data_IF_633736276540
#
_entry.id   IF_633736276540
#
_cell.length_a   1.000
_cell.length_b   1.000
_cell.length_c   1.000
_cell.angle_alpha   90.00
_cell.angle_beta   90.00
_cell.angle_gamma   90.00
#
_symmetry.space_group_name_H-M   'P 1'
#
loop_
_entity.id
_entity.type
_entity.pdbx_description
1 polymer ?
#
# COMPACT_ATOMS: atom_id res chain seq x y z
N UNK A 1 0.62 -15.40 -2.00
CA UNK A 1 0.99 -13.91 -2.63
C UNK A 1 -0.01 -13.42 -2.69
N UNK A 2 -0.12 -12.23 -3.07
CA UNK A 2 -0.99 -11.28 -2.02
C UNK A 2 -2.16 -10.51 -3.09
N UNK A 3 -3.09 -10.69 -2.89
CA UNK A 3 -4.34 -9.71 -3.54
C UNK A 3 -4.77 -8.47 -3.08
N UNK A 4 -4.78 -7.38 -3.54
CA UNK A 4 -5.05 -6.32 -3.02
C UNK A 4 -6.41 -5.49 -3.55
N UNK A 5 -7.26 -4.89 -3.09
CA UNK A 5 -8.25 -4.82 -3.96
C UNK A 5 -8.63 -2.66 -3.36
N UNK A 6 -8.97 -2.19 -3.98
CA UNK A 6 -9.48 -0.94 -3.61
C UNK A 6 -10.75 -0.57 -4.42
N UNK A 7 -12.02 -0.24 -3.33
CA UNK A 7 -13.04 0.23 -3.52
C UNK A 7 -13.00 1.34 -4.09
N UNK A 8 -13.53 1.91 -5.24
CA UNK A 8 -14.20 2.96 -5.76
C UNK A 8 -15.48 3.25 -5.07
N UNK A 9 -15.57 4.33 -4.29
CA UNK A 9 -17.11 4.76 -4.02
C UNK A 9 -16.88 6.20 -3.56
N UNK A 10 -17.80 6.86 -2.80
CA UNK A 10 -17.43 8.41 -1.81
C UNK A 10 -15.73 8.01 -1.47
N UNK A 11 -15.06 7.29 -1.37
CA UNK A 11 -13.98 6.56 -0.95
C UNK A 11 -12.64 6.87 -1.32
N UNK A 12 -12.68 8.16 -2.83
CA UNK A 12 -11.65 8.95 -3.25
C UNK A 12 -11.37 10.22 -2.70
N UNK A 13 -12.60 10.29 -1.96
CA UNK A 13 -12.95 11.26 -0.85
C UNK A 13 -12.45 11.11 0.51
N UNK A 14 -12.11 9.93 0.78
CA UNK A 14 -11.32 9.28 2.09
C UNK A 14 -9.77 8.93 1.92
N UNK A 15 -9.84 8.46 0.36
CA UNK A 15 -8.27 8.42 0.37
C UNK A 15 -7.48 10.27 0.26
N UNK A 16 -8.40 11.31 -0.12
CA UNK A 16 -8.05 12.64 -0.14
C UNK A 16 -8.04 13.31 1.42
N UNK A 17 -8.98 12.46 2.27
CA UNK A 17 -8.94 12.36 3.75
C UNK A 17 -8.08 12.08 4.25
N UNK A 18 -7.86 10.91 4.32
CA UNK A 18 -6.55 10.32 4.92
C UNK A 18 -5.10 11.16 4.51
N UNK A 19 -5.31 11.65 3.63
CA UNK A 19 -3.56 12.50 3.21
C UNK A 19 -4.48 13.83 3.88
N UNK A 20 -5.54 13.90 4.36
CA UNK A 20 -5.23 15.21 4.96
C UNK A 20 -5.77 15.57 6.31
N UNK A 21 -5.72 14.37 7.06
CA UNK A 21 -5.39 14.10 8.51
C UNK A 21 -4.05 14.26 9.18
N UNK A 22 -3.13 13.83 8.07
CA UNK A 22 -1.57 14.32 8.27
C UNK A 22 -1.93 15.83 8.84
N UNK A 23 -0.89 16.11 10.59
CA UNK A 23 -1.17 17.18 10.90
C UNK A 23 0.00 18.11 10.21
N UNK A 24 -0.13 19.53 10.28
CA UNK A 24 0.72 20.39 9.04
C UNK A 24 1.54 20.86 10.25
N UNK A 25 2.24 20.90 10.22
CA UNK A 25 3.44 21.68 10.70
C UNK A 25 4.25 22.11 9.31
N UNK A 26 5.00 23.38 9.54
CA UNK A 26 5.64 24.56 8.61
C UNK A 26 5.17 25.00 7.57
N UNK A 27 4.66 26.63 7.89
CA UNK A 27 5.44 27.88 6.89
C UNK A 27 5.14 27.79 5.40
N UNK A 28 4.39 28.26 5.03
CA UNK A 28 4.33 28.86 3.37
C UNK A 28 3.36 28.09 2.64
N UNK A 29 2.66 29.01 2.60
CA UNK A 29 1.37 28.55 1.56
C UNK A 29 1.35 29.04 0.57
N UNK A 30 1.40 28.40 -1.16
CA UNK A 30 1.53 28.95 -2.29
C UNK A 30 0.23 28.88 -3.23
N UNK A 31 -0.46 30.08 -3.31
CA UNK A 31 -1.70 29.98 -3.53
C UNK A 31 -2.36 29.70 -4.83
N UNK A 32 -1.50 28.80 -5.87
CA UNK A 32 -1.65 28.24 -7.15
C UNK A 32 -2.62 26.98 -6.66
N UNK A 33 -3.37 26.79 -5.88
CA UNK A 33 -3.76 25.17 -5.65
C UNK A 33 -5.21 25.55 -5.13
N UNK A 34 -6.27 26.56 -5.83
CA UNK A 34 -7.23 26.78 -5.46
C UNK A 34 -8.04 26.06 -6.47
N UNK A 35 -7.84 25.89 -7.92
CA UNK A 35 -8.54 25.38 -8.79
C UNK A 35 -9.24 23.93 -9.19
N UNK A 36 -8.92 23.37 -8.18
CA UNK A 36 -9.59 21.72 -8.30
C UNK A 36 -10.90 21.85 -6.99
N UNK A 37 -10.95 22.22 -5.92
CA UNK A 37 -12.24 22.45 -5.32
C UNK A 37 -13.59 22.56 -5.88
N UNK A 38 -13.77 23.26 -7.10
CA UNK A 38 -15.20 23.50 -8.03
C UNK A 38 -15.95 22.24 -8.58
N UNK A 39 -15.32 20.87 -8.49
CA UNK A 39 -16.19 19.88 -9.09
C UNK A 39 -17.04 18.99 -7.86
N UNK A 40 -16.96 19.13 -6.67
CA UNK A 40 -17.98 18.71 -5.68
C UNK A 40 -18.64 20.28 -5.10
N UNK A 41 -19.69 19.84 -5.22
CA UNK A 41 -20.49 20.83 -3.94
C UNK A 41 -20.67 22.43 -3.21
N UNK A 42 -20.97 23.51 -3.00
CA UNK A 42 -20.27 24.10 -2.08
C UNK A 42 -21.19 24.00 -0.93
N UNK A 43 -19.99 23.98 0.08
CA UNK A 43 -20.23 24.44 1.75
C UNK A 43 -19.88 25.79 2.02
N UNK A 44 -20.01 25.83 3.08
CA UNK A 44 -20.04 27.70 3.49
C UNK A 44 -18.70 28.23 4.23
N UNK A 45 -18.42 29.05 3.19
CA UNK A 45 -16.64 29.44 3.78
C UNK A 45 -16.82 30.17 5.33
N UNK A 46 -15.97 29.14 6.28
CA UNK A 46 -15.83 29.52 7.34
C UNK A 46 -15.15 28.49 8.43
N UNK A 47 -13.67 29.24 8.32
CA UNK A 47 -12.38 28.87 8.75
C UNK A 47 -11.12 27.70 7.78
N UNK A 48 -10.61 27.91 7.24
CA UNK A 48 -9.64 26.80 6.05
C UNK A 48 -8.43 26.59 7.36
N UNK A 49 -8.14 25.69 8.18
CA UNK A 49 -6.69 25.63 8.29
C UNK A 49 -5.83 25.13 7.16
N UNK A 50 -4.89 25.09 7.01
CA UNK A 50 -3.73 25.01 5.52
C UNK A 50 -4.31 23.19 5.41
N UNK A 51 -4.02 23.29 3.99
CA UNK A 51 -5.13 21.91 3.76
C UNK A 51 -3.90 21.00 3.03
N UNK A 52 -3.68 19.94 3.17
CA UNK A 52 -2.80 18.98 2.54
C UNK A 52 -3.46 18.82 1.38
N UNK A 53 -3.57 19.36 -0.12
CA UNK A 53 -3.24 18.86 -1.22
C UNK A 53 -2.57 17.30 -1.87
N UNK A 54 -3.37 16.67 -2.08
CA UNK A 54 -2.75 15.57 -2.59
C UNK A 54 -3.23 15.42 -3.90
N UNK A 55 -2.06 16.23 -4.86
CA UNK A 55 -2.32 15.94 -6.20
C UNK A 55 -2.67 14.35 -6.75
N UNK A 56 -4.17 14.79 -7.24
CA UNK A 56 -4.39 13.13 -7.94
C UNK A 56 -4.05 13.49 -9.26
N UNK A 57 -3.10 12.69 -10.30
CA UNK A 57 -2.49 12.75 -10.92
C UNK A 57 -3.67 12.17 -12.32
N UNK A 58 -4.36 11.33 -12.03
CA UNK A 58 -5.72 10.85 -12.77
C UNK A 58 -6.90 10.86 -12.49
N UNK A 59 -8.05 11.18 -13.09
CA UNK A 59 -8.78 11.46 -12.56
C UNK A 59 -9.45 9.58 -12.50
N UNK A 60 -9.88 9.15 -11.22
CA UNK A 60 -10.20 7.97 -10.48
C UNK A 60 -11.76 7.67 -10.37
N UNK A 61 -12.26 7.07 -11.81
CA UNK A 61 -13.34 6.50 -11.81
C UNK A 61 -13.90 5.45 -12.40
N UNK A 62 -13.00 4.11 -11.65
CA UNK A 62 -12.76 3.02 -12.27
C UNK A 62 -13.72 2.24 -11.13
N UNK A 63 -13.91 1.09 -11.24
CA UNK A 63 -14.65 0.15 -10.15
C UNK A 63 -13.87 -0.14 -9.35
N UNK A 64 -14.14 -1.30 -8.34
CA UNK A 64 -13.01 -1.45 -7.41
C UNK A 64 -11.74 -2.53 -8.04
N UNK A 65 -10.91 -2.08 -8.17
CA UNK A 65 -9.63 -2.65 -9.04
C UNK A 65 -9.17 -3.90 -7.84
N UNK A 66 -8.99 -5.00 -8.53
CA UNK A 66 -7.60 -5.75 -7.57
C UNK A 66 -6.77 -5.76 -8.34
N UNK A 67 -5.08 -5.21 -7.14
CA UNK A 67 -4.04 -5.48 -8.32
C UNK A 67 -3.56 -6.94 -7.76
N UNK A 68 -2.85 -7.26 -8.86
CA UNK A 68 -1.75 -8.38 -8.94
C UNK A 68 -0.24 -7.92 -8.65
N UNK A 69 1.15 -8.91 -8.10
CA UNK A 69 2.13 -8.40 -8.76
C UNK A 69 2.41 -7.92 -9.71
N UNK A 70 3.00 -6.97 -10.28
CA UNK A 70 3.27 -6.26 -11.57
C UNK A 70 2.33 -5.53 -12.23
N UNK A 71 1.42 -5.05 -11.58
CA UNK A 71 0.25 -4.16 -11.68
C UNK A 71 0.34 -3.11 -11.37
N UNK A 72 -0.33 -2.10 -12.02
CA UNK A 72 -0.31 -0.98 -11.60
C UNK A 72 -1.41 -0.82 -10.60
N UNK A 73 -0.73 -0.22 -9.30
CA UNK A 73 -1.81 0.36 -7.96
C UNK A 73 -1.46 1.73 -6.99
N UNK A 74 -1.98 2.07 -6.34
CA UNK A 74 -2.12 3.05 -6.32
C UNK A 74 -0.69 3.51 -4.90
N UNK A 75 -0.35 4.12 -4.74
CA UNK A 75 0.40 4.88 -3.42
C UNK A 75 0.12 6.15 -3.07
N UNK A 76 0.12 6.11 -1.74
CA UNK A 76 0.92 7.68 -1.22
C UNK A 76 2.11 8.19 -0.88
N UNK A 77 2.79 9.36 -1.14
CA UNK A 77 4.47 9.38 -0.73
C UNK A 77 4.13 10.84 -0.44
N UNK A 78 5.42 11.13 -0.12
CA UNK A 78 5.60 12.66 0.40
C UNK A 78 6.65 12.74 -1.48
N UNK A 79 6.54 14.03 -1.82
CA UNK A 79 6.81 14.37 -2.97
C UNK A 79 7.21 16.07 -2.93
N UNK A 80 8.19 16.49 -2.49
CA UNK A 80 8.44 18.15 -2.71
C UNK A 80 7.86 18.71 -1.32
N UNK A 81 7.77 18.17 -0.22
CA UNK A 81 6.92 18.18 0.88
C UNK A 81 5.57 18.22 0.76
N UNK A 82 5.04 17.84 -0.19
CA UNK A 82 3.45 17.66 -0.39
C UNK A 82 3.13 16.03 -0.05
N UNK A 83 1.98 15.53 0.06
CA UNK A 83 1.65 14.33 -0.10
C UNK A 83 1.17 14.08 -1.89
N UNK A 84 1.61 12.91 -2.48
CA UNK A 84 1.09 12.70 -3.92
C UNK A 84 0.26 11.29 -3.15
N UNK A 85 -0.79 11.54 -4.72
CA UNK A 85 -1.52 10.09 -4.81
C UNK A 85 -0.96 9.61 -6.49
N UNK A 86 0.06 8.37 -6.40
CA UNK A 86 0.30 8.11 -7.82
C UNK A 86 0.11 6.63 -7.83
N UNK A 87 0.81 6.30 -9.19
CA UNK A 87 0.42 4.41 -9.21
C UNK A 87 1.56 4.22 -10.22
N UNK A 88 2.31 3.02 -9.52
CA UNK A 88 3.34 2.39 -9.34
C UNK A 88 2.95 1.06 -9.85
N UNK A 89 4.28 0.03 -9.96
CA UNK A 89 4.06 -0.88 -10.44
C UNK A 89 4.59 -1.76 -9.37
N UNK A 90 3.59 -2.91 -8.69
CA UNK A 90 3.63 -3.51 -7.54
C UNK A 90 4.78 -4.33 -7.95
N UNK A 91 5.80 -4.74 -7.05
CA UNK A 91 6.63 -5.51 -7.17
C UNK A 91 8.13 -5.13 -7.46
N UNK A 92 9.10 -5.02 -6.46
CA UNK A 92 10.25 -4.91 -7.10
C UNK A 92 11.27 -5.93 -7.63
N UNK A 93 11.55 -5.39 -8.74
CA UNK A 93 12.23 -6.21 -10.08
C UNK A 93 13.20 -6.68 -9.21
N UNK A 94 13.91 -8.20 -9.50
CA UNK A 94 15.27 -8.59 -8.84
C UNK A 94 15.57 -10.02 -9.77
N UNK A 95 16.36 -9.81 -10.51
CA UNK A 95 17.30 -10.49 -11.45
C UNK A 95 18.12 -11.29 -10.89
N UNK A 96 17.23 -12.46 -11.14
CA UNK A 96 18.23 -13.68 -11.06
C UNK A 96 18.99 -14.10 -11.98
N UNK A 97 20.19 -14.58 -11.56
CA UNK A 97 21.25 -15.41 -12.25
C UNK A 97 20.40 -16.87 -12.55
N UNK A 98 20.86 -17.13 -14.29
CA UNK A 98 20.72 -18.78 -14.04
C UNK A 98 22.00 -19.64 -14.00
N UNK A 99 21.72 -20.73 -14.09
CA UNK A 99 22.69 -21.91 -14.08
C UNK A 99 24.20 -21.70 -14.74
N UNK A 100 24.09 -20.73 -15.69
CA UNK A 100 25.46 -20.37 -16.89
C UNK A 100 25.79 -18.71 -16.48
N UNK A 101 25.15 -18.26 -15.19
CA UNK A 101 25.47 -16.76 -14.77
C UNK A 101 25.02 -15.90 -15.95
N UNK A 102 23.73 -16.16 -16.83
CA UNK A 102 22.81 -15.10 -17.52
C UNK A 102 21.67 -14.66 -16.65
N UNK A 103 21.67 -13.36 -16.48
CA UNK A 103 20.15 -12.51 -16.41
C UNK A 103 19.41 -13.55 -16.64
N UNK A 104 18.17 -13.59 -15.91
CA UNK A 104 16.84 -14.16 -15.99
C UNK A 104 16.17 -12.90 -16.15
N UNK A 105 15.05 -13.42 -16.70
CA UNK A 105 13.68 -11.62 -16.38
C UNK A 105 12.86 -11.99 -15.06
N UNK A 106 13.44 -10.62 -14.84
CA UNK A 106 13.03 -10.01 -13.43
C UNK A 106 11.61 -10.55 -13.01
N UNK A 107 11.88 -10.72 -11.55
CA UNK A 107 10.84 -11.49 -10.71
C UNK A 107 9.87 -10.25 -9.94
N UNK A 108 9.10 -9.74 -9.45
CA UNK A 108 8.60 -9.46 -8.19
C UNK A 108 8.84 -9.73 -7.16
N UNK A 109 9.49 -8.69 -6.21
CA UNK A 109 9.61 -8.79 -4.96
C UNK A 109 8.82 -7.85 -4.09
N UNK A 110 6.94 -8.74 -3.86
CA UNK A 110 6.20 -7.66 -3.72
C UNK A 110 5.89 -7.55 -2.19
N UNK A 111 6.53 -8.32 -1.32
CA UNK A 111 6.51 -8.33 -0.04
C UNK A 111 8.02 -8.00 0.98
N UNK A 112 8.06 -6.81 1.18
CA UNK A 112 9.14 -6.58 2.18
C UNK A 112 9.40 -7.32 3.43
N UNK A 113 9.85 -8.01 3.82
CA UNK A 113 9.76 -8.42 5.04
C UNK A 113 10.37 -7.87 6.36
N UNK A 114 9.93 -7.62 7.26
CA UNK A 114 10.01 -6.47 8.54
C UNK A 114 11.15 -7.04 9.14
N UNK A 115 11.49 -8.12 9.38
CA UNK A 115 12.81 -8.96 9.99
C UNK A 115 14.14 -8.33 9.15
N UNK A 116 14.03 -8.08 7.95
CA UNK A 116 15.15 -7.96 6.54
C UNK A 116 14.94 -5.92 6.73
N UNK A 117 14.48 -5.28 7.22
CA UNK A 117 13.97 -3.81 7.06
C UNK A 117 15.68 -2.87 6.99
N UNK A 118 16.43 -3.56 8.36
CA UNK A 118 17.23 -2.97 8.93
C UNK A 118 18.63 -3.94 8.09
N UNK A 119 18.70 -4.85 6.95
CA UNK A 119 19.49 -5.39 6.90
C UNK A 119 19.56 -5.46 4.79
N UNK A 120 18.26 -6.20 4.10
CA UNK A 120 18.25 -5.97 2.35
C UNK A 120 17.50 -4.68 2.40
N UNK A 121 16.57 -4.53 2.86
CA UNK A 121 15.74 -3.73 2.55
C UNK A 121 16.51 -1.71 3.32
N UNK A 122 17.53 -1.71 3.79
CA UNK A 122 17.91 -0.54 4.44
C UNK A 122 17.64 0.37 3.66
N UNK A 123 18.78 0.51 2.92
CA UNK A 123 18.57 1.73 1.44
C UNK A 123 17.78 2.22 1.43
N UNK A 124 16.65 1.44 1.10
CA UNK A 124 15.35 2.22 0.99
C UNK A 124 14.48 2.73 2.09
N UNK A 125 14.13 1.64 3.27
CA UNK A 125 13.58 1.90 4.89
C UNK A 125 14.28 2.97 5.75
N UNK A 126 15.67 2.86 5.25
CA UNK A 126 16.14 3.77 6.22
C UNK A 126 15.75 5.52 5.53
N UNK A 127 15.40 5.84 4.34
CA UNK A 127 15.18 6.76 3.55
C UNK A 127 13.71 7.47 3.33
N UNK A 128 13.74 8.56 4.11
CA UNK A 128 12.32 8.72 4.22
C UNK A 128 11.05 8.91 2.92
N UNK A 129 12.59 9.23 1.76
CA UNK A 129 12.00 9.64 0.33
C UNK A 129 11.41 8.28 -0.51
N UNK A 130 11.86 7.15 0.26
CA UNK A 130 11.50 5.70 -0.43
C UNK A 130 10.16 4.68 0.57
N UNK A 131 9.98 6.26 1.29
CA UNK A 131 8.69 4.74 2.27
C UNK A 131 7.20 5.75 1.34
N UNK A 132 6.35 4.87 1.42
CA UNK A 132 4.69 5.25 0.77
C UNK A 132 4.00 4.27 1.98
N UNK A 133 2.79 4.33 1.66
CA UNK A 133 1.31 4.07 1.98
C UNK A 133 0.66 3.28 0.63
N UNK A 134 0.28 2.36 1.19
CA UNK A 134 -0.82 1.44 -0.08
C UNK A 134 -2.15 1.56 -0.05
N UNK A 135 -2.46 2.34 -0.14
CA UNK A 135 -4.10 2.08 0.62
C UNK A 135 -4.70 1.21 -0.12
N UNK A 136 -5.88 0.55 0.78
CA UNK A 136 -5.85 -0.80 0.89
C UNK A 136 -7.44 -0.87 1.46
N UNK A 137 -8.05 -1.75 0.84
CA UNK A 137 -9.70 -2.12 1.60
C UNK A 137 -9.51 -3.21 1.75
N UNK A 138 -9.19 -4.09 1.44
CA UNK A 138 -9.00 -5.91 1.93
C UNK A 138 -7.97 -6.69 0.70
N UNK A 139 -6.98 -6.98 1.54
CA UNK A 139 -6.54 -7.99 0.97
C UNK A 139 -6.67 -9.71 0.88
N UNK A 140 -6.13 -10.67 0.03
CA UNK A 140 -6.43 -11.86 -0.10
C UNK A 140 -5.20 -12.55 0.41
N UNK A 141 -5.35 -13.61 0.85
CA UNK A 141 -4.08 -14.69 0.95
C UNK A 141 -5.02 -15.97 0.11
N UNK A 142 -3.65 -16.82 -0.52
CA UNK A 142 -4.16 -18.39 -0.81
C UNK A 142 -4.44 -19.39 0.22
N UNK A 143 -5.23 -20.54 0.54
CA UNK A 143 -5.86 -20.91 1.39
C UNK A 143 -5.78 -21.91 1.10
N UNK A 144 -5.80 -23.55 1.05
CA UNK A 144 -5.74 -24.65 0.88
C UNK A 144 -4.55 -25.35 0.37
N UNK A 145 -5.16 -26.69 -0.07
CA UNK A 145 -4.16 -27.49 -0.58
C UNK A 145 -3.55 -26.94 -1.93
N UNK A 146 -2.10 -27.35 -1.97
CA UNK A 146 -1.56 -26.63 -3.66
C UNK A 146 -2.55 -27.37 -5.29
N UNK A 147 -2.58 -26.35 -5.44
CA UNK A 147 -3.93 -26.66 -7.12
C UNK A 147 -5.21 -26.34 -6.68
N UNK A 148 -5.61 -26.16 -5.43
CA UNK A 148 -6.69 -25.60 -5.26
C UNK A 148 -7.15 -24.97 -3.78
N UNK A 149 -6.01 -23.91 -3.93
CA UNK A 149 -6.20 -23.01 -3.15
C UNK A 149 -6.96 -22.25 -3.41
N UNK A 150 -7.92 -21.48 -2.37
CA UNK A 150 -8.92 -20.36 -2.74
C UNK A 150 -8.67 -19.19 -2.34
N UNK A 151 -9.42 -18.40 -2.41
CA UNK A 151 -8.91 -17.07 -2.06
C UNK A 151 -9.25 -16.47 -0.76
N UNK A 152 -8.64 -15.88 0.41
CA UNK A 152 -9.39 -15.68 1.64
C UNK A 152 -9.11 -14.62 1.79
N UNK A 153 -9.79 -13.77 1.85
CA UNK A 153 -9.71 -11.71 1.92
C UNK A 153 -10.26 -11.73 3.31
N UNK A 154 -8.98 -10.54 3.82
CA UNK A 154 -9.31 -9.93 5.38
C UNK A 154 -8.92 -8.20 4.54
N UNK A 155 -9.98 -7.97 5.82
CA UNK A 155 -10.37 -6.55 5.94
C UNK A 155 -10.22 -5.91 7.63
N UNK A 156 -10.27 -4.81 7.53
CA UNK A 156 -10.04 -3.96 8.76
C UNK A 156 -11.70 -3.70 9.13
N UNK A 157 -11.90 -4.33 9.90
CA UNK A 157 -13.52 -3.79 11.06
C UNK A 157 -13.65 -2.11 11.18
N UNK A 158 -14.57 -1.72 10.26
CA UNK A 158 -14.99 -0.32 10.73
C UNK A 158 -14.22 0.42 9.77
N UNK A 159 -12.85 -0.16 9.67
CA UNK A 159 -12.47 0.70 8.34
C UNK A 159 -12.14 0.12 6.48
N UNK A 160 -13.29 1.41 5.71
CA UNK A 160 -13.52 0.50 4.83
C UNK A 160 -12.37 0.64 3.62
N UNK A 161 -10.92 1.51 4.49
CA UNK A 161 -9.81 1.90 3.52
C UNK A 161 -8.79 2.26 5.00
N UNK A 162 -7.83 1.15 4.87
CA UNK A 162 -6.69 1.68 5.45
C UNK A 162 -5.15 1.49 4.86
N UNK A 163 -3.91 1.85 5.46
CA UNK A 163 -3.12 2.07 4.94
C UNK A 163 -2.16 0.58 5.10
N UNK A 164 -1.24 0.48 4.07
CA UNK A 164 -0.24 -0.73 4.71
C UNK A 164 0.69 -0.11 4.21
N UNK A 165 2.33 -0.43 5.05
CA UNK A 165 3.32 0.58 5.21
C UNK A 165 3.72 -0.40 3.62
N UNK A 166 4.55 0.79 3.17
CA UNK A 166 5.10 0.42 1.87
C UNK A 166 7.00 1.21 1.68
N UNK A 167 7.25 0.32 0.67
CA UNK A 167 8.98 1.21 -0.06
C UNK A 167 8.90 1.18 -1.38
N UNK A 168 8.93 2.44 -1.96
CA UNK A 168 9.16 2.23 -3.14
C UNK A 168 10.76 2.57 -3.99
N UNK A 169 10.95 2.50 -4.80
CA UNK A 169 11.73 3.02 -5.72
C UNK A 169 11.68 3.37 -7.30
N UNK A 170 12.23 3.64 -7.96
CA UNK A 170 12.41 3.85 -9.50
C UNK A 170 13.38 2.89 -9.74
N UNK A 171 12.91 1.57 -10.61
CA UNK A 171 13.82 0.48 -11.32
C UNK A 171 13.98 0.49 -13.05
N UNK A 172 14.99 0.57 -13.63
CA UNK A 172 15.15 0.40 -14.71
C UNK A 172 14.00 -0.78 -16.28
N UNK A 173 13.60 -1.55 -15.30
CA UNK A 173 12.65 -2.71 -16.00
C UNK A 173 11.52 -2.30 -15.84
N UNK A 174 10.95 -1.79 -14.74
CA UNK A 174 9.54 -1.46 -14.39
C UNK A 174 9.03 0.14 -13.76
N UNK A 175 10.29 0.97 -13.93
CA UNK A 175 9.90 2.67 -13.50
C UNK A 175 9.68 2.77 -11.85
N UNK A 176 8.75 3.06 -11.64
CA UNK A 176 8.33 3.66 -10.08
C UNK A 176 7.41 2.15 -10.08
N UNK A 177 7.93 1.74 -8.79
CA UNK A 177 7.86 0.40 -8.44
C UNK A 177 7.61 0.39 -7.12
N UNK A 178 6.95 -0.35 -6.17
CA UNK A 178 6.70 -0.61 -4.49
C UNK A 178 6.53 -1.80 -4.16
N UNK A 179 6.80 -1.71 -2.92
CA UNK A 179 6.54 -3.03 -2.24
C UNK A 179 5.65 -2.92 -1.05
N UNK A 180 5.29 -4.16 -0.09
CA UNK A 180 4.46 -3.62 0.93
C UNK A 180 5.50 -4.19 2.36
N UNK A 181 5.51 -3.47 3.48
CA UNK A 181 6.04 -4.29 4.39
C UNK A 181 5.31 -5.32 5.15
N UNK A 182 5.88 -6.58 5.48
CA UNK A 182 5.44 -7.34 6.24
C UNK A 182 5.44 -7.97 7.19
N UNK A 183 5.02 -7.81 8.53
CA UNK A 183 5.34 -8.80 9.73
C UNK A 183 4.63 -10.06 9.71
N UNK A 184 4.85 -10.72 11.09
CA UNK A 184 4.50 -11.94 11.56
C UNK A 184 3.24 -11.95 11.67
N UNK A 185 2.22 -12.85 11.10
CA UNK A 185 0.82 -12.50 11.50
C UNK A 185 0.69 -12.82 12.95
N UNK A 186 -0.82 -13.01 12.96
CA UNK A 186 -1.73 -12.64 14.43
C UNK A 186 -1.22 -14.45 14.45
N UNK A 187 -0.73 -15.12 16.24
CA UNK A 187 -1.94 -16.56 15.98
C UNK A 187 -2.89 -17.07 15.80
N UNK A 188 -3.96 -16.05 15.74
CA UNK A 188 -4.83 -17.07 15.61
C UNK A 188 -5.33 -16.76 13.78
N UNK A 189 -4.17 -15.97 13.38
CA UNK A 189 -4.63 -15.58 11.51
C UNK A 189 -3.34 -17.03 11.04
N UNK A 190 -2.47 -17.47 12.06
CA UNK A 190 -1.39 -18.02 11.31
C UNK A 190 -1.73 -19.15 10.32
N UNK A 191 -3.16 -20.20 10.65
CA UNK A 191 -3.50 -21.04 9.58
C UNK A 191 -3.74 -20.42 7.94
N UNK A 192 -3.77 -18.63 7.97
CA UNK A 192 -4.36 -18.76 6.51
C UNK A 192 -2.49 -17.86 5.80
N UNK A 193 -1.98 -17.07 6.42
CA UNK A 193 -0.22 -17.16 6.30
C UNK A 193 0.17 -17.03 7.69
N UNK A 194 1.32 -17.20 7.50
CA UNK A 194 2.77 -16.81 8.41
C UNK A 194 2.69 -15.25 8.60
N UNK A 195 2.36 -14.77 7.27
CA UNK A 195 2.57 -13.08 7.43
C UNK A 195 1.53 -12.33 7.13
N UNK A 196 1.70 -11.18 7.91
CA UNK A 196 0.55 -9.98 7.67
C UNK A 196 0.97 -8.72 6.79
N UNK A 197 0.28 -8.14 6.52
CA UNK A 197 0.56 -6.58 6.26
C UNK A 197 0.54 -5.72 7.06
N UNK A 198 1.59 -4.70 7.22
CA UNK A 198 1.68 -4.06 8.54
C UNK A 198 1.19 -3.23 8.00
N UNK A 199 -0.57 -3.13 8.56
CA UNK A 199 -1.24 -2.38 8.60
C UNK A 199 -1.37 -1.06 9.92
N UNK A 200 -1.14 0.41 8.94
CA UNK A 200 -1.12 1.57 10.12
C UNK A 200 -2.79 2.29 10.08
N UNK A 201 -3.00 2.47 11.09
CA UNK A 201 -3.83 3.63 11.38
C UNK A 201 -3.45 5.17 11.35
N UNK A 202 -4.31 6.13 10.94
CA UNK A 202 -3.90 7.48 10.74
C UNK A 202 -2.95 8.10 11.69
N UNK A 203 -2.92 8.28 12.60
CA UNK A 203 -1.59 8.70 13.06
C UNK A 203 -0.60 8.36 13.13
N UNK A 204 -0.26 6.14 12.85
CA UNK A 204 1.06 6.24 12.56
C UNK A 204 1.74 6.42 11.24
N UNK A 205 0.94 7.01 10.47
CA UNK A 205 1.19 6.80 9.09
C UNK A 205 2.06 8.26 8.52
N UNK A 206 2.34 9.07 9.15
CA UNK A 206 4.10 10.27 9.96
C UNK A 206 5.00 9.62 10.54
N UNK A 207 4.92 8.35 10.83
CA UNK A 207 5.91 8.03 11.50
C UNK A 207 6.66 7.45 10.46
N UNK A 208 5.57 6.13 9.83
CA UNK A 208 6.03 5.66 8.79
C UNK A 208 6.83 6.22 8.04
N UNK A 209 6.00 7.65 7.26
CA UNK A 209 6.90 8.37 6.10
C UNK A 209 8.14 9.16 6.71
N UNK A 210 8.30 9.61 8.25
CA UNK A 210 9.20 10.50 8.36
C UNK A 210 10.17 10.15 9.32
N UNK A 211 9.82 9.28 10.12
CA UNK A 211 10.61 9.21 11.40
C UNK A 211 11.63 8.80 10.63
N UNK A 212 13.47 8.08 12.01
CA UNK A 212 14.20 7.56 11.37
C UNK A 212 13.88 6.19 11.99
N UNK A 213 14.41 5.16 11.12
CA UNK A 213 14.40 3.62 10.84
C UNK A 213 14.55 2.94 12.20
N UNK A 214 14.89 3.24 13.25
CA UNK A 214 15.16 2.79 14.45
C UNK A 214 13.60 3.18 15.52
N UNK A 215 12.65 4.11 14.60
CA UNK A 215 11.26 4.06 15.19
C UNK A 215 10.25 3.14 14.61
N UNK A 216 10.61 2.46 13.50
CA UNK A 216 9.89 2.25 12.35
C UNK A 216 9.47 0.54 12.90
N UNK A 217 10.65 0.35 14.03
CA UNK A 217 10.47 -0.92 14.51
C UNK A 217 9.29 -1.63 15.75
N UNK A 218 8.59 -0.46 15.92
CA UNK A 218 7.62 0.05 17.39
C UNK A 218 6.24 -0.79 16.19
N UNK A 219 6.50 -0.59 14.22
CA UNK A 219 5.68 -1.50 13.78
C UNK A 219 5.68 -2.60 13.23
N UNK A 220 6.58 -3.58 14.14
CA UNK A 220 6.71 -4.72 13.66
C UNK A 220 6.16 -5.90 14.57
N UNK A 221 4.84 -5.75 14.49
CA UNK A 221 4.15 -6.33 15.16
C UNK A 221 2.43 -6.49 14.75
N UNK A 222 1.79 -7.93 14.68
CA UNK A 222 0.73 -8.23 13.83
C UNK A 222 -0.64 -7.27 13.99
N UNK A 223 -1.52 -7.18 13.38
CA UNK A 223 -2.64 -6.49 13.41
C UNK A 223 -3.61 -7.05 14.37
N UNK A 224 -4.46 -6.72 15.15
CA UNK A 224 -5.08 -7.87 15.95
C UNK A 224 -6.11 -8.33 15.65
N UNK A 225 -5.90 -9.64 15.83
CA UNK A 225 -6.84 -11.09 14.86
C UNK A 225 -8.18 -9.95 15.00
N UNK A 226 -8.75 -10.18 16.19
CA UNK A 226 -10.53 -9.38 17.00
C UNK A 226 -10.59 -8.39 16.53
N UNK A 227 -9.78 -7.28 15.72
CA UNK A 227 -9.76 -5.99 14.56
C UNK A 227 -10.45 -6.59 12.74
N UNK A 228 -9.75 -7.87 12.53
CA UNK A 228 -9.67 -8.59 11.17
C UNK A 228 -11.42 -8.69 11.00
N UNK A 229 -11.66 -8.73 9.52
CA UNK A 229 -13.02 -9.65 9.39
C UNK A 229 -11.89 -10.87 8.24
N UNK A 230 -12.32 -12.22 8.12
CA UNK A 230 -11.88 -13.00 7.50
C UNK A 230 -13.09 -13.34 6.87
N UNK A 231 -12.94 -13.42 5.88
CA UNK A 231 -14.14 -14.06 4.09
C UNK A 231 -13.07 -15.10 3.51
N UNK A 232 -13.85 -15.96 3.88
CA UNK A 232 -12.98 -17.41 2.69
C UNK A 232 -14.17 -17.85 1.84
N UNK A 233 -13.36 -17.60 1.00
CA UNK A 233 -14.38 -17.98 -0.81
C UNK A 233 -14.29 -19.16 -1.30
N UNK A 234 -14.92 -19.54 -1.94
CA UNK A 234 -14.82 -20.87 -3.09
C UNK A 234 -14.12 -20.55 -4.42
N UNK A 235 -13.86 -18.75 -4.59
CA UNK A 235 -12.82 -18.35 -5.60
C UNK A 235 -11.46 -19.25 -5.56
N UNK A 236 -10.95 -19.95 -6.95
CA UNK A 236 -9.87 -20.40 -7.07
C UNK A 236 -8.61 -19.64 -6.61
N UNK A 237 -7.52 -19.16 -6.60
CA UNK A 237 -6.54 -18.62 -6.16
C UNK A 237 -5.78 -17.64 -7.59
N UNK A 238 -5.82 -18.91 -8.44
CA UNK A 238 -5.26 -19.28 -9.31
C UNK A 238 -6.40 -19.43 -10.37
N UNK A 239 -6.90 -19.27 -11.55
CA UNK A 239 -7.50 -20.10 -12.98
C UNK A 239 -6.05 -20.61 -13.39
N UNK A 240 -6.98 -22.46 -13.62
CA UNK A 240 -6.39 -23.02 -13.94
C UNK A 240 -5.79 -22.66 -15.35
N UNK A 241 -4.80 -22.20 -15.96
CA UNK A 241 -4.97 -21.64 -17.27
C UNK A 241 -4.57 -23.29 -17.81
N UNK A 242 -5.45 -23.82 -18.74
CA UNK A 242 -5.82 -25.42 -19.81
C UNK A 242 -5.06 -24.30 -20.70
N UNK A 243 -3.69 -24.72 -20.72
CA UNK A 243 -2.72 -25.20 -22.24
C UNK A 243 -3.58 -26.33 -22.58
N UNK A 244 -4.31 -25.73 -23.85
CA UNK A 244 -4.68 -26.65 -24.73
C UNK A 244 -3.57 -26.42 -25.57
#
# INVERSE_FOLDING_TARGET
>A
MLKLTLHPGNEGAKILRLAQQLPAHTQACDPLLIEFANVFEPQPRSFLPCRFSAKVLRAYNEGPVTVHPKESGWVVRQRDGQMVLEQMTWGFPVVLRGKQGQPLKPKPVNNARFDKLGAFWKRWAALPEHRCLIPTSRYAEAVGTPGRMTETWLSVRGEPIFAWAGLWRTSDEWGDCYTGAMTENAPELEHIHDRSPVILRADPWKTWLIAPLAELYAFDKPYPADAMTVEATANLWARSTNKG
#
